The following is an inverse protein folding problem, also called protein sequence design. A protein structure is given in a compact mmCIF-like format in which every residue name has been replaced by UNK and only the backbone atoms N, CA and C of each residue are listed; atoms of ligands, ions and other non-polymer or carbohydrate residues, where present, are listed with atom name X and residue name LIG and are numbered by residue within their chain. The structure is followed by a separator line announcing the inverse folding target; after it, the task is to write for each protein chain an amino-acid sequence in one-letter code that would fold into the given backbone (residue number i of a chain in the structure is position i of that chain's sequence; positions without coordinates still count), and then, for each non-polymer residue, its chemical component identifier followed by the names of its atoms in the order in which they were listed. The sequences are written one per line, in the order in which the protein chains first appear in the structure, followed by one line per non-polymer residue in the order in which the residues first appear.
data_IF_846381211161
#
_entry.id   IF_846381211161
#
_cell.length_a   1.000
_cell.length_b   1.000
_cell.length_c   1.000
_cell.angle_alpha   90.00
_cell.angle_beta   90.00
_cell.angle_gamma   90.00
#
_symmetry.space_group_name_H-M   'P 1'
#
loop_
_entity.id
_entity.type
_entity.pdbx_description
1 polymer ?
#
# COMPACT_ATOMS: atom_id res chain seq x y z
N UNK A 1 -3.62 59.96 62.79
CA UNK A 1 -3.97 58.56 63.62
C UNK A 1 -3.22 57.12 63.65
N UNK A 2 -2.39 56.84 64.16
CA UNK A 2 -1.93 55.51 63.19
C UNK A 2 -3.33 54.36 64.22
N UNK A 3 -3.07 52.82 63.63
CA UNK A 3 -2.47 51.85 63.60
C UNK A 3 -3.76 51.03 62.69
N UNK A 4 -3.62 49.48 61.78
CA UNK A 4 -2.78 48.51 62.13
C UNK A 4 -2.61 47.92 60.56
N UNK A 5 -1.64 46.90 60.23
CA UNK A 5 -0.86 46.02 60.32
C UNK A 5 -2.22 44.92 59.49
N UNK A 6 -1.97 44.16 58.66
CA UNK A 6 -2.57 42.61 58.31
C UNK A 6 -1.39 42.00 57.43
N UNK A 7 -0.28 41.22 57.74
CA UNK A 7 0.74 40.20 57.08
C UNK A 7 -0.33 39.14 56.74
N UNK A 8 -0.04 38.24 55.74
CA UNK A 8 -0.56 37.31 55.19
C UNK A 8 0.52 36.87 54.09
N UNK A 9 0.92 36.00 53.71
CA UNK A 9 1.49 35.08 52.77
C UNK A 9 0.75 34.24 52.37
N UNK A 10 0.88 34.19 50.47
CA UNK A 10 1.21 33.11 50.07
C UNK A 10 -0.11 32.04 49.76
N UNK A 11 -1.04 31.61 48.94
CA UNK A 11 -0.92 30.58 47.93
C UNK A 11 -1.83 31.06 46.50
N UNK A 12 -1.25 30.87 45.20
CA UNK A 12 -1.66 30.46 44.50
C UNK A 12 -2.20 29.21 44.23
N UNK A 13 -3.78 29.25 44.02
CA UNK A 13 -4.46 27.42 44.12
C UNK A 13 -5.40 27.74 42.86
N UNK A 14 -4.75 27.38 41.65
CA UNK A 14 -6.01 27.44 40.43
C UNK A 14 -6.47 26.49 40.53
N UNK A 15 -7.69 26.26 40.87
CA UNK A 15 -8.99 24.86 40.53
C UNK A 15 -9.37 25.02 39.39
N UNK A 16 -8.53 24.52 37.99
CA UNK A 16 -9.61 24.08 37.08
C UNK A 16 -9.74 22.67 37.46
N UNK A 17 -10.79 22.56 37.72
CA UNK A 17 -11.28 20.91 37.30
C UNK A 17 -12.00 21.30 35.95
N UNK A 18 -11.45 21.32 35.28
CA UNK A 18 -12.32 21.02 33.51
C UNK A 18 -11.63 19.95 33.38
N UNK A 19 -12.56 19.19 33.77
CA UNK A 19 -12.01 16.94 33.15
C UNK A 19 -12.23 17.45 31.48
N UNK A 20 -10.76 16.97 31.21
CA UNK A 20 -10.10 16.82 30.34
C UNK A 20 -11.56 15.71 29.46
N UNK A 21 -12.49 16.34 29.07
CA UNK A 21 -12.81 14.56 27.98
C UNK A 21 -11.63 14.84 26.88
N UNK A 22 -11.11 13.54 27.14
CA UNK A 22 -10.54 13.20 25.61
C UNK A 22 -11.52 12.85 24.47
N UNK A 23 -11.26 13.62 23.32
CA UNK A 23 -12.06 13.60 22.13
C UNK A 23 -12.64 11.95 22.14
N UNK A 24 -13.85 12.40 21.36
CA UNK A 24 -14.30 10.40 21.60
C UNK A 24 -13.27 10.34 20.69
N UNK A 25 -12.70 9.09 20.89
CA UNK A 25 -11.71 7.76 20.52
C UNK A 25 -12.50 8.12 18.98
N UNK A 26 -12.47 8.53 17.24
CA UNK A 26 -13.37 8.21 16.03
C UNK A 26 -13.24 6.34 16.36
N UNK A 27 -14.73 5.93 16.36
CA UNK A 27 -14.74 4.63 16.40
C UNK A 27 -14.48 4.09 14.85
N UNK A 28 -12.94 4.15 14.12
CA UNK A 28 -12.11 4.07 13.04
C UNK A 28 -13.24 2.73 12.43
N UNK A 29 -14.12 2.67 11.62
CA UNK A 29 -14.11 1.66 10.83
C UNK A 29 -13.59 0.63 10.47
N UNK A 30 -13.87 -0.76 11.30
CA UNK A 30 -12.82 -1.87 10.95
C UNK A 30 -12.92 -2.29 9.42
N UNK A 31 -12.55 -1.19 8.54
CA UNK A 31 -12.46 -1.53 7.01
C UNK A 31 -11.25 -2.17 6.80
N UNK A 32 -11.59 -3.22 5.83
CA UNK A 32 -10.98 -4.05 5.81
C UNK A 32 -9.62 -3.79 4.95
N UNK A 33 -8.19 -3.66 5.46
CA UNK A 33 -7.25 -3.26 4.36
C UNK A 33 -7.34 -3.72 2.92
N UNK A 34 -6.60 -2.85 1.66
CA UNK A 34 -6.82 -3.12 0.39
C UNK A 34 -6.37 -4.68 0.51
N UNK A 35 -6.72 -5.36 -0.14
CA UNK A 35 -5.79 -7.01 -0.41
C UNK A 35 -4.32 -6.75 -1.44
N UNK A 36 -3.40 -7.20 -1.25
CA UNK A 36 -2.48 -7.04 -2.08
C UNK A 36 -2.60 -7.25 -3.39
N UNK A 37 -1.98 -6.41 -4.44
CA UNK A 37 -2.21 -6.57 -5.95
C UNK A 37 -0.76 -6.81 -6.59
N UNK A 38 -0.88 -8.06 -6.87
CA UNK A 38 0.36 -9.09 -8.11
C UNK A 38 0.54 -8.65 -9.07
N UNK A 39 -0.76 -7.83 -9.87
CA UNK A 39 -0.35 -7.72 -11.24
C UNK A 39 -0.96 -8.44 -12.00
N UNK A 40 -1.50 -9.70 -11.39
CA UNK A 40 -1.77 -11.36 -12.11
C UNK A 40 -3.35 -10.78 -12.78
N UNK A 41 -4.26 -9.98 -12.74
CA UNK A 41 -5.52 -10.06 -12.96
C UNK A 41 -5.76 -8.65 -13.08
N UNK A 42 -6.98 -8.37 -14.50
CA UNK A 42 -6.99 -6.79 -14.21
C UNK A 42 -8.43 -6.84 -13.91
N UNK A 43 -8.93 -7.85 -13.25
CA UNK A 43 -10.34 -7.52 -12.56
C UNK A 43 -10.09 -7.66 -11.22
N UNK A 44 -8.73 -8.05 -10.27
CA UNK A 44 -8.32 -8.30 -9.38
C UNK A 44 -8.05 -6.52 -8.94
N UNK A 45 -7.17 -5.30 -10.27
CA UNK A 45 -6.97 -3.93 -10.14
C UNK A 45 -8.49 -3.31 -9.95
N UNK A 46 -9.89 -4.18 -10.53
CA UNK A 46 -10.44 -3.16 -10.26
C UNK A 46 -10.98 -3.30 -8.85
N UNK A 47 -10.90 -4.33 -8.09
CA UNK A 47 -11.00 -4.77 -6.86
C UNK A 47 -10.21 -3.49 -5.79
N UNK A 48 -9.16 -3.56 -6.12
CA UNK A 48 -7.99 -3.63 -5.32
C UNK A 48 -7.90 -1.37 -5.56
N UNK A 49 -8.55 -1.70 -6.57
CA UNK A 49 -9.28 0.46 -6.99
C UNK A 49 -10.01 0.91 -5.98
N UNK A 50 -11.44 -0.18 -5.56
CA UNK A 50 -12.35 0.24 -5.27
C UNK A 50 -11.79 -0.09 -3.68
N UNK A 51 -11.02 -0.86 -3.32
CA UNK A 51 -10.75 -1.17 -2.08
C UNK A 51 -10.18 0.19 -1.02
N UNK A 52 -9.23 0.59 -2.05
CA UNK A 52 -8.26 1.65 -1.69
C UNK A 52 -8.91 2.90 -1.87
N UNK A 53 -9.59 3.73 -2.64
CA UNK A 53 -10.59 4.59 -2.41
C UNK A 53 -11.76 4.64 -1.45
N UNK A 54 -12.05 3.41 -1.00
CA UNK A 54 -12.88 3.39 0.46
C UNK A 54 -11.98 3.55 1.43
N UNK A 55 -10.85 3.03 1.71
CA UNK A 55 -9.99 3.02 2.31
C UNK A 55 -9.37 4.70 2.69
N UNK A 56 -9.64 5.67 1.57
CA UNK A 56 -9.10 6.78 1.77
C UNK A 56 -10.31 7.50 1.99
N UNK A 57 -11.67 7.49 1.82
CA UNK A 57 -12.50 7.99 2.05
C UNK A 57 -12.59 8.44 3.60
N UNK A 58 -12.78 6.71 4.15
CA UNK A 58 -12.84 6.82 5.57
C UNK A 58 -11.72 7.24 6.35
N UNK A 59 -10.71 7.38 6.03
CA UNK A 59 -9.33 7.93 6.15
C UNK A 59 -8.70 9.22 6.46
N UNK A 60 -9.40 10.24 6.03
CA UNK A 60 -9.36 10.90 5.21
C UNK A 60 -8.06 12.07 6.17
N UNK A 61 -8.13 11.66 7.29
CA UNK A 61 -7.09 12.57 8.06
C UNK A 61 -6.04 11.67 7.58
N UNK A 62 -5.82 10.62 7.43
CA UNK A 62 -4.51 10.14 7.58
C UNK A 62 -3.88 9.94 6.02
N UNK A 63 -4.99 10.43 4.98
CA UNK A 63 -4.19 10.40 3.43
C UNK A 63 -4.57 12.03 2.85
N UNK A 64 -3.92 13.45 3.66
CA UNK A 64 -4.39 14.48 3.36
C UNK A 64 -3.72 15.30 1.91
N UNK A 65 -2.89 14.01 1.58
CA UNK A 65 -2.23 14.44 0.25
C UNK A 65 -2.30 13.76 -0.59
N UNK A 66 -1.98 13.83 -2.14
CA UNK A 66 -2.14 12.53 -2.87
C UNK A 66 -0.54 12.17 -2.94
N UNK A 67 0.71 12.28 -2.37
CA UNK A 67 1.42 11.36 -1.94
C UNK A 67 1.45 10.48 -0.90
N UNK A 68 0.46 10.81 -0.19
CA UNK A 68 0.07 9.64 0.94
C UNK A 68 -1.00 8.82 0.82
N UNK A 69 -1.53 8.99 -0.26
CA UNK A 69 -2.18 8.02 -1.05
C UNK A 69 -0.97 6.87 -2.26
N UNK A 70 -0.48 7.86 -3.13
CA UNK A 70 0.44 6.92 -3.73
C UNK A 70 0.91 6.47 -3.06
N UNK A 71 1.86 6.41 -1.99
CA UNK A 71 2.17 5.64 -1.12
C UNK A 71 1.62 4.62 -0.62
N UNK A 72 0.93 4.71 0.08
CA UNK A 72 -0.11 3.67 0.47
C UNK A 72 -0.43 2.57 -0.45
N UNK A 73 -0.57 3.08 -1.71
CA UNK A 73 -1.18 1.97 -3.08
C UNK A 73 -0.24 1.49 -3.25
N UNK A 74 1.34 1.55 -3.20
CA UNK A 74 2.85 1.81 -3.93
C UNK A 74 2.64 0.18 -2.73
N UNK A 75 2.53 0.87 -1.44
CA UNK A 75 2.79 -0.74 -0.04
C UNK A 75 1.71 -1.35 -0.41
N UNK A 76 0.94 -1.26 -0.77
CA UNK A 76 -0.37 -2.57 -1.07
C UNK A 76 0.19 -3.65 -2.87
N UNK A 77 1.03 -2.80 -3.36
CA UNK A 77 1.53 -3.51 -4.63
C UNK A 77 2.35 -4.77 -4.03
N UNK A 78 2.24 -5.78 -4.73
CA UNK A 78 3.35 -7.06 -4.74
C UNK A 78 3.87 -6.94 -6.18
N UNK A 79 4.85 -8.64 -6.61
CA UNK A 79 5.35 -9.03 -7.67
C UNK A 79 5.22 -8.35 -8.59
N UNK A 80 5.15 -8.07 -10.18
CA UNK A 80 5.48 -7.47 -11.15
C UNK A 80 5.29 -6.09 -10.80
N UNK A 81 4.19 -5.55 -10.44
CA UNK A 81 3.25 -4.32 -10.04
C UNK A 81 4.69 -3.74 -9.52
N UNK A 82 4.96 -4.22 -8.05
CA UNK A 82 5.81 -3.46 -7.21
C UNK A 82 7.24 -3.51 -7.71
N UNK A 83 7.45 -4.37 -8.37
CA UNK A 83 8.76 -4.22 -8.88
C UNK A 83 9.11 -2.94 -10.27
N UNK A 84 8.08 -2.79 -10.60
CA UNK A 84 8.29 -1.62 -11.70
C UNK A 84 7.78 -0.41 -10.98
N UNK A 85 7.35 -0.22 -10.21
CA UNK A 85 7.18 0.97 -9.78
C UNK A 85 8.73 1.54 -8.48
N UNK A 86 9.35 0.26 -7.70
CA UNK A 86 10.34 0.28 -7.58
C UNK A 86 11.34 1.70 -7.51
N UNK A 87 12.06 1.59 -8.70
CA UNK A 87 13.05 2.18 -9.12
C UNK A 87 12.16 4.09 -9.03
N UNK A 88 11.27 4.50 -9.07
CA UNK A 88 10.61 5.41 -8.85
C UNK A 88 10.58 5.78 -7.50
N UNK A 89 10.69 5.09 -6.99
CA UNK A 89 10.64 5.33 -5.17
C UNK A 89 12.22 6.09 -4.80
N UNK A 90 13.02 5.39 -5.26
CA UNK A 90 14.65 5.76 -4.60
C UNK A 90 14.66 6.74 -6.32
N UNK A 91 15.40 8.32 -6.09
CA UNK A 91 15.13 9.35 -6.83
C UNK A 91 16.57 8.65 -7.58
N UNK A 92 16.81 7.63 -8.99
CA UNK A 92 17.73 6.90 -9.02
C UNK A 92 18.23 7.44 -10.22
N UNK A 93 17.37 8.31 -11.20
CA UNK A 93 17.55 8.82 -12.28
C UNK A 93 17.54 10.21 -12.61
N UNK A 94 16.94 11.08 -11.31
CA UNK A 94 17.07 12.61 -11.74
C UNK A 94 16.01 13.13 -11.92
N UNK A 95 14.89 11.80 -12.72
CA UNK A 95 13.67 12.19 -13.33
C UNK A 95 12.34 11.77 -12.76
N UNK A 96 11.51 12.53 -12.31
CA UNK A 96 10.08 12.10 -11.53
C UNK A 96 9.54 11.72 -12.63
N UNK A 97 8.64 10.38 -11.74
CA UNK A 97 7.73 9.99 -12.98
C UNK A 97 6.61 10.72 -13.35
N UNK A 98 5.55 10.98 -14.53
CA UNK A 98 4.77 12.13 -15.01
C UNK A 98 3.39 12.29 -13.86
N UNK A 99 3.27 11.10 -13.21
CA UNK A 99 2.70 11.09 -11.57
C UNK A 99 2.71 11.50 -10.84
N UNK A 100 4.61 11.97 -10.34
CA UNK A 100 4.47 12.04 -8.63
C UNK A 100 3.91 13.60 -8.40
N UNK A 101 3.69 13.80 -6.87
CA UNK A 101 2.26 14.81 -6.52
C UNK A 101 1.13 13.98 -7.02
N UNK A 102 0.74 13.99 -8.42
CA UNK A 102 -0.37 13.49 -8.73
C UNK A 102 -0.75 12.42 -9.00
N UNK A 103 -2.24 12.29 -7.88
CA UNK A 103 -2.57 10.55 -7.55
C UNK A 103 -3.77 10.08 -9.22
N UNK A 104 -4.55 11.39 -9.95
CA UNK A 104 -4.80 10.95 -10.86
C UNK A 104 -4.23 10.03 -11.86
N UNK A 105 -2.96 11.11 -12.35
CA UNK A 105 -1.72 10.21 -12.94
C UNK A 105 -1.19 9.57 -12.47
N UNK A 106 -1.17 9.07 -11.51
CA UNK A 106 -0.55 7.46 -10.81
C UNK A 106 -1.77 6.12 -11.45
N UNK A 107 -3.02 6.76 -10.86
CA UNK A 107 -4.16 5.72 -11.81
C UNK A 107 -3.88 5.55 -12.82
N UNK A 108 -3.73 6.53 -13.59
CA UNK A 108 -3.82 6.64 -15.07
C UNK A 108 -2.49 5.57 -15.32
N UNK A 109 -1.39 5.66 -14.93
CA UNK A 109 -0.39 5.14 -15.34
C UNK A 109 -0.49 3.28 -14.71
N UNK A 110 -1.16 3.56 -13.46
CA UNK A 110 -1.20 2.02 -13.38
C UNK A 110 -2.34 0.82 -14.40
N UNK A 111 -3.11 2.13 -14.36
CA UNK A 111 -4.27 1.12 -15.60
C UNK A 111 -3.57 1.10 -16.79
N UNK A 112 -2.74 1.52 -17.63
CA UNK A 112 -2.19 1.34 -18.86
C UNK A 112 -1.57 0.14 -19.36
N UNK A 113 -2.47 -0.04 -20.43
CA UNK A 113 -2.41 -1.56 -20.78
C UNK A 113 -0.65 -1.73 -21.16
N UNK A 114 0.12 -1.20 -21.54
CA UNK A 114 1.47 -1.28 -21.63
C UNK A 114 2.63 -2.47 -20.40
N UNK A 115 1.63 -0.95 -19.09
CA UNK A 115 2.24 -1.47 -17.82
C UNK A 115 1.51 -3.06 -17.42
N UNK A 116 0.56 -3.27 -17.86
CA UNK A 116 -0.24 -4.42 -17.52
C UNK A 116 0.56 -5.45 -18.60
N UNK A 117 0.84 -4.94 -19.69
CA UNK A 117 1.37 -6.25 -20.93
C UNK A 117 3.28 -7.03 -20.22
N UNK A 118 3.63 -5.81 -19.28
CA UNK A 118 4.50 -6.09 -18.92
C UNK A 118 4.55 -6.40 -17.22
N UNK A 119 3.45 -6.76 -16.81
CA UNK A 119 3.24 -7.68 -15.85
C UNK A 119 3.47 -9.36 -15.82
N UNK A 120 4.30 -9.43 -17.29
CA UNK A 120 4.89 -11.05 -17.30
C UNK A 120 6.20 -11.22 -16.61
N UNK A 121 6.47 -12.47 -16.16
CA UNK A 121 7.93 -12.29 -15.87
C UNK A 121 8.67 -12.36 -17.22
N UNK A 122 9.82 -11.32 -17.26
CA UNK A 122 10.78 -10.65 -18.30
C UNK A 122 11.49 -11.54 -19.27
N UNK A 123 11.80 -12.82 -18.53
CA UNK A 123 11.90 -13.73 -19.57
C UNK A 123 11.06 -15.47 -19.36
N UNK A 124 10.10 -15.24 -20.21
CA UNK A 124 8.70 -16.44 -20.30
C UNK A 124 9.96 -17.63 -20.64
N UNK A 125 10.44 -17.35 -21.35
CA UNK A 125 11.43 -18.92 -21.99
C UNK A 125 12.29 -19.36 -20.59
N UNK A 126 12.88 -18.23 -20.19
CA UNK A 126 13.87 -18.55 -19.01
C UNK A 126 12.80 -19.90 -17.41
N UNK A 127 11.89 -18.76 -17.74
CA UNK A 127 11.15 -19.19 -16.63
C UNK A 127 10.78 -20.44 -16.70
N UNK A 128 10.19 -20.80 -18.31
CA UNK A 128 9.72 -22.30 -19.01
C UNK A 128 10.80 -22.67 -18.99
N UNK A 129 12.22 -22.43 -19.30
CA UNK A 129 13.53 -23.54 -18.54
C UNK A 129 13.75 -24.13 -17.28
N UNK A 130 13.41 -23.11 -16.53
CA UNK A 130 14.17 -23.38 -15.02
C UNK A 130 12.56 -24.42 -14.71
N UNK A 131 11.57 -24.30 -14.97
CA UNK A 131 10.52 -24.79 -14.74
C UNK A 131 10.49 -26.60 -15.48
N UNK A 132 10.98 -26.49 -16.42
CA UNK A 132 11.63 -27.82 -17.44
C UNK A 132 12.61 -28.91 -16.52
N UNK A 133 13.27 -27.82 -15.90
CA UNK A 133 14.67 -28.09 -15.21
C UNK A 133 14.01 -28.87 -13.63
N UNK A 134 13.12 -27.94 -13.30
CA UNK A 134 12.73 -28.58 -11.62
C UNK A 134 11.35 -29.75 -11.89
N UNK A 135 10.96 -30.28 -12.96
CA UNK A 135 10.17 -31.29 -13.56
C UNK A 135 10.37 -32.62 -13.54
N UNK A 136 12.04 -32.41 -13.72
CA UNK A 136 12.82 -33.66 -13.80
C UNK A 136 12.66 -34.90 -12.48
N UNK A 137 12.09 -35.86 -13.26
CA UNK A 137 11.61 -36.94 -12.57
C UNK A 137 12.54 -37.57 -11.59
N UNK A 138 11.84 -38.16 -10.48
CA UNK A 138 12.60 -38.77 -9.33
C UNK A 138 12.94 -40.50 -10.37
N UNK A 139 14.67 -40.77 -9.90
CA UNK A 139 14.29 -42.14 -10.47
C UNK A 139 13.70 -43.08 -10.37
N UNK A 140 12.76 -43.11 -10.06
CA UNK A 140 11.34 -44.41 -9.94
C UNK A 140 10.30 -44.45 -9.86
N UNK A 141 10.03 -43.62 -11.47
CA UNK A 141 8.81 -43.25 -12.17
C UNK A 141 9.21 -44.00 -13.25
N UNK A 142 8.32 -44.87 -13.70
CA UNK A 142 8.34 -45.62 -14.79
C UNK A 142 7.72 -45.44 -15.98
N UNK A 143 8.43 -44.82 -16.86
CA UNK A 143 8.19 -44.31 -18.28
C UNK A 143 6.77 -44.09 -19.13
N UNK A 144 5.91 -45.50 -18.88
CA UNK A 144 4.89 -45.60 -19.47
C UNK A 144 3.65 -44.41 -19.20
N UNK A 145 3.80 -43.38 -18.44
CA UNK A 145 2.24 -42.64 -18.30
C UNK A 145 2.71 -41.03 -19.07
N UNK A 146 3.84 -41.32 -20.28
CA UNK A 146 3.78 -40.42 -21.03
C UNK A 146 3.45 -40.10 -22.31
N UNK A 147 3.23 -41.34 -23.23
CA UNK A 147 2.37 -41.75 -24.11
C UNK A 147 1.38 -41.55 -24.46
N UNK A 148 0.37 -41.03 -23.38
CA UNK A 148 -1.54 -40.72 -23.90
C UNK A 148 -1.22 -39.01 -23.95
N UNK A 149 -0.15 -38.20 -23.66
CA UNK A 149 -0.90 -36.65 -23.77
C UNK A 149 -0.20 -36.46 -24.97
N UNK A 150 0.30 -36.61 -26.23
CA UNK A 150 -0.24 -36.12 -27.55
C UNK A 150 -0.56 -37.19 -28.34
N UNK A 151 -2.24 -37.01 -28.46
CA UNK A 151 -2.98 -37.14 -29.46
C UNK A 151 -3.90 -35.83 -29.56
#
# INVERSE_FOLDING_TARGET
MCSSIGVGAIRLGSNRDTQGSAPPRSSRSNLRNPDLFDSSDTAKLQTFLTQCYLHFAERRQDFPTDDDKIYYMMSCLQGTAQQWFKPNLYDTYGVLPAWDGNFPSFIQELIEPELQDNFGPHDPVGDAEDLIRMVRMKHSDHLAIYIVEFD
#
